data_IF_615508316281
#
_entry.id   IF_615508316281
#
_cell.length_a   1.000
_cell.length_b   1.000
_cell.length_c   1.000
_cell.angle_alpha   90.00
_cell.angle_beta   90.00
_cell.angle_gamma   90.00
#
_symmetry.space_group_name_H-M   'P 1'
#
loop_
_entity.id
_entity.type
_entity.pdbx_description
1 polymer ?
#
# COMPACT_ATOMS: atom_id res chain seq x y z
N UNK A 1 5.05 24.03 13.41
CA UNK A 1 3.74 23.77 13.48
C UNK A 1 3.11 22.80 13.05
N UNK A 2 3.18 21.74 14.08
CA UNK A 2 3.04 20.24 13.68
C UNK A 2 1.92 19.61 12.99
N UNK A 3 1.91 19.37 12.01
CA UNK A 3 1.10 18.53 11.08
C UNK A 3 0.57 17.17 11.76
N UNK A 4 0.18 17.28 13.33
CA UNK A 4 -0.56 15.86 13.45
C UNK A 4 -1.78 15.44 12.37
N UNK A 5 -1.47 14.71 11.67
CA UNK A 5 -2.51 14.33 10.45
C UNK A 5 -3.33 13.14 10.70
N UNK A 6 -4.27 13.61 11.50
CA UNK A 6 -5.83 13.28 11.99
C UNK A 6 -6.63 13.02 10.41
N UNK A 7 -7.04 11.65 10.84
CA UNK A 7 -8.31 11.63 9.65
C UNK A 7 -9.50 11.43 10.51
N UNK A 8 -10.50 12.20 9.75
CA UNK A 8 -12.00 11.74 9.93
C UNK A 8 -12.69 10.96 10.15
N UNK A 9 -13.77 10.91 10.49
CA UNK A 9 -14.95 9.87 10.00
C UNK A 9 -14.14 8.50 10.61
N UNK A 10 -15.48 7.52 10.06
CA UNK A 10 -15.37 5.61 10.28
C UNK A 10 -14.11 5.67 9.13
N UNK A 11 -14.26 6.20 7.93
CA UNK A 11 -13.19 5.79 6.91
C UNK A 11 -11.82 6.20 7.75
N UNK A 12 -11.76 7.53 7.95
CA UNK A 12 -10.56 7.63 8.75
C UNK A 12 -10.01 6.90 10.09
N UNK A 13 -10.70 6.28 11.11
CA UNK A 13 -11.01 5.12 11.80
C UNK A 13 -9.90 3.80 10.68
N UNK A 14 -10.83 3.43 10.01
CA UNK A 14 -10.33 2.66 8.95
C UNK A 14 -8.83 2.77 8.36
N UNK A 15 -9.17 3.58 7.66
CA UNK A 15 -7.42 4.08 7.24
C UNK A 15 -6.14 3.94 8.26
N UNK A 16 -6.49 4.44 9.41
CA UNK A 16 -5.23 4.52 10.28
C UNK A 16 -5.14 2.95 10.75
N UNK A 17 -6.49 2.56 10.80
CA UNK A 17 -6.20 0.84 11.27
C UNK A 17 -5.35 -0.08 9.98
N UNK A 18 -5.86 0.08 8.90
CA UNK A 18 -4.90 0.14 8.34
C UNK A 18 -3.73 0.19 7.60
N UNK A 19 -3.16 1.90 8.16
CA UNK A 19 -1.87 2.18 7.89
C UNK A 19 -1.13 1.36 9.22
N UNK A 20 -1.69 0.89 10.22
CA UNK A 20 -0.53 0.53 11.48
C UNK A 20 -0.47 -1.21 11.04
N UNK A 21 -1.11 -1.56 10.47
CA UNK A 21 -0.96 -3.44 10.44
C UNK A 21 -0.24 -3.39 9.19
N UNK A 22 -0.41 -2.53 8.25
CA UNK A 22 0.05 -2.41 6.83
C UNK A 22 1.84 -2.25 7.66
N UNK A 23 2.31 -0.87 8.04
CA UNK A 23 3.28 -0.87 8.50
C UNK A 23 4.14 -1.58 9.81
N UNK A 24 3.33 -2.45 10.73
CA UNK A 24 3.51 -3.24 11.38
C UNK A 24 4.35 -4.90 10.84
N UNK A 25 3.27 -5.07 9.49
CA UNK A 25 3.74 -6.35 8.09
C UNK A 25 5.23 -5.74 7.45
N UNK A 26 5.49 -5.06 7.13
CA UNK A 26 6.62 -4.53 6.55
C UNK A 26 7.85 -3.80 7.64
N UNK A 27 7.23 -3.52 8.54
CA UNK A 27 8.59 -3.12 9.61
C UNK A 27 9.15 -4.65 9.75
N UNK A 28 8.25 -5.57 10.15
CA UNK A 28 8.76 -7.06 10.63
C UNK A 28 9.78 -7.95 10.31
N UNK A 29 9.50 -7.44 8.42
CA UNK A 29 10.31 -7.89 7.18
C UNK A 29 11.77 -7.20 7.47
N UNK A 30 11.68 -6.01 7.58
CA UNK A 30 12.70 -4.89 7.49
C UNK A 30 12.98 -3.46 8.83
N UNK A 31 13.20 -4.16 9.71
CA UNK A 31 13.12 -2.97 10.49
C UNK A 31 13.44 -2.49 10.96
N UNK A 32 15.15 -2.19 10.14
CA UNK A 32 15.94 -1.05 10.41
C UNK A 32 15.67 0.62 8.48
N UNK A 33 14.15 -0.43 8.34
CA UNK A 33 14.09 0.44 7.31
C UNK A 33 13.12 0.90 6.95
N UNK A 34 11.68 1.55 8.40
CA UNK A 34 10.73 1.41 8.70
C UNK A 34 10.79 1.98 9.52
N UNK A 35 10.43 3.28 10.29
CA UNK A 35 10.19 3.87 11.35
C UNK A 35 8.82 3.14 12.24
N UNK A 36 9.41 2.23 13.35
CA UNK A 36 9.07 1.67 14.55
C UNK A 36 6.96 2.06 14.29
N UNK A 37 6.24 1.39 14.00
CA UNK A 37 4.72 1.68 14.29
C UNK A 37 4.51 1.70 15.73
N UNK A 38 4.14 2.50 16.73
CA UNK A 38 3.57 2.22 18.01
C UNK A 38 2.64 2.17 18.20
N UNK A 39 1.47 3.17 17.97
CA UNK A 39 0.20 3.12 18.47
C UNK A 39 -0.91 3.86 16.87
N UNK A 40 -2.13 3.35 17.47
CA UNK A 40 -3.36 4.23 16.80
C UNK A 40 -4.14 4.38 17.49
N UNK A 41 -5.50 5.13 17.09
CA UNK A 41 -6.53 5.50 18.05
C UNK A 41 -7.07 6.35 17.46
N UNK A 42 -8.15 7.06 18.34
CA UNK A 42 -9.20 7.99 18.34
C UNK A 42 -9.36 8.78 19.83
N UNK A 43 -8.82 10.17 19.27
CA UNK A 43 -8.74 11.36 20.15
C UNK A 43 -9.86 11.21 21.20
N UNK A 44 -9.82 11.29 22.28
CA UNK A 44 -10.64 11.65 23.41
C UNK A 44 -11.37 12.98 23.36
N UNK A 45 -10.96 14.23 22.94
CA UNK A 45 -11.02 15.65 23.07
C UNK A 45 -11.79 15.82 21.22
N UNK A 46 -12.26 15.31 20.65
CA UNK A 46 -12.70 14.61 19.47
C UNK A 46 -12.82 13.30 18.61
N UNK A 47 -13.68 12.98 19.33
CA UNK A 47 -14.00 11.15 19.06
C UNK A 47 -14.55 10.87 17.32
N UNK A 48 -14.37 12.15 16.60
CA UNK A 48 -14.17 11.74 15.25
C UNK A 48 -13.44 11.64 14.52
N UNK A 49 -12.14 12.24 15.35
CA UNK A 49 -10.46 12.21 14.80
C UNK A 49 -9.92 10.84 15.04
N UNK A 50 -8.91 10.43 13.84
CA UNK A 50 -8.40 9.31 14.37
C UNK A 50 -6.68 9.54 14.21
N UNK A 51 -5.68 9.04 14.34
CA UNK A 51 -4.43 8.77 14.68
C UNK A 51 -3.70 7.36 14.16
N UNK A 52 -2.49 7.56 14.36
CA UNK A 52 -1.88 7.06 13.88
C UNK A 52 -0.35 7.69 14.51
N UNK A 53 0.99 6.17 15.29
CA UNK A 53 1.79 6.82 15.80
C UNK A 53 2.67 6.28 15.22
N UNK A 54 4.39 6.74 14.94
CA UNK A 54 5.37 5.81 14.64
C UNK A 54 6.57 6.67 15.56
N UNK A 55 8.09 5.96 15.51
CA UNK A 55 9.26 6.75 16.08
C UNK A 55 9.21 7.91 14.61
N UNK A 56 9.71 8.57 15.24
CA UNK A 56 9.93 10.25 14.67
C UNK A 56 11.87 9.83 13.90
N UNK A 57 11.48 9.47 12.76
CA UNK A 57 13.15 9.52 11.87
C UNK A 57 13.41 10.62 11.41
N UNK A 58 14.68 11.11 11.41
CA UNK A 58 15.30 12.36 10.70
C UNK A 58 15.27 11.77 9.48
N UNK A 59 15.00 12.45 8.59
CA UNK A 59 15.47 11.82 6.84
C UNK A 59 15.77 13.28 5.95
N UNK A 60 16.53 13.26 5.26
CA UNK A 60 16.80 14.31 4.69
C UNK A 60 16.26 14.53 3.14
N UNK A 61 15.62 15.20 2.69
CA UNK A 61 14.63 15.36 1.04
C UNK A 61 15.67 14.77 -0.21
N UNK A 62 16.50 14.32 -0.05
CA UNK A 62 17.74 14.08 -1.09
C UNK A 62 17.01 12.51 -1.54
N UNK A 63 17.43 11.77 -2.47
CA UNK A 63 17.19 10.67 -3.02
C UNK A 63 18.15 9.34 -2.62
N UNK A 64 17.58 8.26 -2.22
CA UNK A 64 18.75 7.28 -1.85
C UNK A 64 19.12 6.94 -3.11
N UNK A 65 20.43 6.24 -2.66
CA UNK A 65 21.20 5.67 -4.28
C UNK A 65 20.34 4.26 -4.69
N UNK A 66 20.11 4.51 -6.15
CA UNK A 66 19.61 3.55 -6.48
C UNK A 66 19.71 2.25 -6.49
N UNK A 67 20.83 1.61 -6.33
CA UNK A 67 21.10 0.19 -5.85
C UNK A 67 20.44 -0.05 -4.25
N UNK A 68 20.64 1.01 -3.24
CA UNK A 68 20.58 1.07 -1.93
C UNK A 68 18.99 0.77 -2.32
N UNK A 69 18.71 1.75 -2.51
CA UNK A 69 16.85 1.75 -2.58
C UNK A 69 16.65 0.42 -3.34
N UNK A 70 17.02 0.01 -4.44
CA UNK A 70 16.35 -1.47 -4.92
C UNK A 70 16.93 -2.38 -3.81
N UNK A 71 17.83 -2.64 -3.29
CA UNK A 71 18.12 -3.32 -2.60
C UNK A 71 17.02 -3.80 -1.51
N UNK A 72 16.74 -2.68 -0.71
CA UNK A 72 16.21 -2.06 0.45
C UNK A 72 14.22 -2.48 0.08
N UNK A 73 14.02 -2.21 -1.10
CA UNK A 73 12.87 -2.72 -1.61
C UNK A 73 12.41 -3.90 -2.21
N UNK A 74 13.41 -4.94 -2.82
CA UNK A 74 13.49 -5.94 -2.65
C UNK A 74 13.21 -7.12 -1.22
N UNK A 75 13.84 -6.29 -0.50
CA UNK A 75 13.76 -6.89 1.14
C UNK A 75 12.40 -8.03 1.25
N UNK A 76 11.79 -6.87 1.49
CA UNK A 76 10.20 -7.68 2.03
C UNK A 76 9.23 -8.55 0.76
N UNK A 77 9.52 -8.23 -0.29
CA UNK A 77 9.28 -9.28 -1.30
C UNK A 77 9.84 -10.29 -1.54
N UNK A 78 11.31 -10.52 -1.40
CA UNK A 78 12.11 -12.34 -1.46
C UNK A 78 11.67 -12.31 0.33
N UNK A 79 11.70 -11.98 1.08
CA UNK A 79 11.13 -12.32 2.20
C UNK A 79 9.80 -12.77 2.86
N UNK A 80 9.35 -12.30 1.93
CA UNK A 80 7.45 -12.76 2.35
C UNK A 80 6.99 -13.60 1.12
N UNK A 81 8.05 -13.83 -0.37
CA UNK A 81 7.09 -14.82 -1.22
C UNK A 81 7.24 -15.94 -0.57
N UNK A 82 5.74 -16.18 -1.07
CA UNK A 82 5.08 -17.71 -0.81
C UNK A 82 4.53 -17.85 0.67
N UNK A 83 4.81 -16.85 1.30
CA UNK A 83 4.16 -17.13 3.07
C UNK A 83 2.76 -16.21 2.76
N UNK A 84 2.34 -16.14 2.36
CA UNK A 84 0.95 -15.48 1.97
C UNK A 84 0.28 -16.41 3.10
N UNK A 85 -0.71 -15.95 4.39
CA UNK A 85 -1.12 -17.00 5.31
C UNK A 85 -2.22 -18.02 5.08
N UNK A 86 -3.11 -17.61 3.56
CA UNK A 86 -3.67 -18.76 3.02
C UNK A 86 -3.37 -18.72 1.56
N UNK A 87 -2.49 -18.34 1.73
CA UNK A 87 -1.69 -18.70 -0.28
C UNK A 87 -2.53 -17.87 -1.49
N UNK A 88 -3.75 -16.86 -0.91
CA UNK A 88 -3.51 -15.69 -1.79
C UNK A 88 -3.41 -14.59 -2.09
N UNK A 89 -4.03 -13.87 -2.61
CA UNK A 89 -3.38 -12.28 -2.68
C UNK A 89 -4.60 -11.46 -1.95
N UNK A 90 -3.74 -10.70 -1.29
CA UNK A 90 -5.00 -9.49 -0.10
C UNK A 90 -4.03 -9.51 1.05
N UNK A 91 -4.77 -9.18 1.86
CA UNK A 91 -4.09 -8.33 3.10
C UNK A 91 -5.06 -8.73 4.46
N UNK A 92 -4.96 -8.95 5.41
CA UNK A 92 -5.62 -9.30 6.69
C UNK A 92 -6.24 -8.44 7.21
N UNK A 93 -6.01 -6.88 7.17
CA UNK A 93 -6.87 -6.02 7.35
C UNK A 93 -6.97 -5.13 5.67
N UNK A 94 -8.39 -4.36 5.78
CA UNK A 94 -8.42 -3.40 4.17
C UNK A 94 -7.37 -2.17 4.73
N UNK A 95 -6.04 -2.16 3.99
CA UNK A 95 -5.50 -0.82 3.54
C UNK A 95 -6.01 0.15 2.34
N UNK A 96 -5.63 1.00 2.63
CA UNK A 96 -5.94 2.21 1.65
C UNK A 96 -4.44 2.64 1.05
N UNK A 97 -4.54 2.99 -0.38
CA UNK A 97 -3.64 3.87 -1.44
C UNK A 97 -4.23 5.13 -1.25
N UNK A 98 -3.76 6.12 -0.41
CA UNK A 98 -4.83 7.50 -0.42
C UNK A 98 -5.87 7.03 0.34
N UNK A 99 -7.32 7.23 -0.84
CA UNK A 99 -8.15 7.08 -0.55
C UNK A 99 -8.76 6.10 -1.08
N UNK A 100 -8.23 5.15 -2.05
CA UNK A 100 -8.93 3.94 -2.80
C UNK A 100 -8.90 2.44 -1.50
N UNK A 101 -10.33 2.08 -1.62
CA UNK A 101 -9.77 0.94 -0.66
C UNK A 101 -8.96 -0.75 -1.57
N UNK A 102 -7.96 -0.58 -0.98
CA UNK A 102 -7.14 -2.25 -1.21
C UNK A 102 -7.34 -3.49 -0.24
N UNK A 103 -8.52 -3.94 -1.08
CA UNK A 103 -9.04 -5.14 0.37
C UNK A 103 -10.07 -6.46 -0.52
N UNK A 104 -9.29 -7.28 -0.94
CA UNK A 104 -10.06 -8.65 -0.62
C UNK A 104 -9.26 -9.87 -1.30
N UNK A 105 -9.30 -11.20 -0.95
CA UNK A 105 -8.62 -12.04 -1.20
C UNK A 105 -8.90 -12.46 -2.37
N UNK A 106 -8.55 -12.84 -3.13
CA UNK A 106 -8.30 -13.67 -4.26
C UNK A 106 -7.82 -14.48 -4.45
N UNK A 107 -7.97 -15.57 -5.52
CA UNK A 107 -7.02 -16.86 -5.85
C UNK A 107 -5.71 -16.29 -7.18
N UNK A 108 -5.94 -15.56 -7.83
CA UNK A 108 -5.70 -15.10 -8.93
C UNK A 108 -4.77 -13.61 -8.36
N UNK A 109 -3.59 -13.53 -9.39
CA UNK A 109 -2.90 -11.98 -9.12
C UNK A 109 -3.91 -10.34 -10.04
N UNK A 110 -4.23 -11.49 -11.17
CA UNK A 110 -4.99 -11.06 -12.07
C UNK A 110 -6.44 -10.63 -11.60
N UNK A 111 -7.13 -11.17 -11.04
CA UNK A 111 -8.45 -11.06 -10.18
C UNK A 111 -8.60 -9.84 -8.86
N UNK A 112 -7.30 -9.73 -8.19
CA UNK A 112 -6.73 -9.21 -7.10
C UNK A 112 -6.40 -7.78 -8.10
N UNK A 113 -5.98 -7.70 -8.83
CA UNK A 113 -5.66 -6.11 -9.54
C UNK A 113 -6.87 -5.95 -10.37
N UNK A 114 -7.57 -6.56 -11.10
CA UNK A 114 -8.71 -6.19 -11.51
C UNK A 114 -9.57 -5.48 -10.55
N UNK A 115 -9.75 -5.84 -9.39
CA UNK A 115 -10.80 -5.51 -8.06
C UNK A 115 -10.08 -4.67 -7.69
N UNK A 116 -8.45 -3.84 -7.74
CA UNK A 116 -8.39 -2.64 -7.14
C UNK A 116 -8.43 -1.67 -8.07
N UNK A 117 -8.03 -1.99 -9.03
CA UNK A 117 -8.67 -0.84 -10.36
C UNK A 117 -9.97 -0.16 -10.62
N UNK A 118 -11.27 -1.59 -10.27
CA UNK A 118 -11.96 -1.02 -10.31
C UNK A 118 -12.16 -0.42 -8.90
N UNK A 119 -12.32 -0.19 -7.76
CA UNK A 119 -12.32 0.19 -6.62
C UNK A 119 -11.43 1.61 -7.09
N UNK A 120 -10.39 1.76 -7.48
CA UNK A 120 -9.83 3.37 -8.11
C UNK A 120 -10.80 3.91 -9.14
N UNK A 121 -11.56 3.17 -9.89
CA UNK A 121 -12.57 3.90 -11.01
C UNK A 121 -13.94 4.69 -10.08
N UNK A 122 -13.97 3.06 -9.00
CA UNK A 122 -15.23 3.77 -8.75
C UNK A 122 -14.88 4.89 -7.45
N UNK A 123 -13.85 5.19 -7.19
CA UNK A 123 -13.72 6.38 -5.99
C UNK A 123 -13.51 7.37 -6.62
N UNK A 124 -13.34 7.48 -8.14
CA UNK A 124 -12.99 8.44 -9.43
C UNK A 124 -14.40 9.11 -9.59
N UNK A 125 -15.31 8.36 -10.00
CA UNK A 125 -16.64 8.50 -10.18
C UNK A 125 -17.46 9.28 -9.15
N UNK A 126 -17.08 8.85 -7.69
CA UNK A 126 -17.66 9.07 -6.56
C UNK A 126 -17.28 10.73 -6.55
N UNK A 127 -16.22 10.61 -6.70
CA UNK A 127 -15.39 12.22 -6.12
C UNK A 127 -15.74 13.17 -7.48
N UNK A 128 -15.43 12.98 -9.02
CA UNK A 128 -15.59 13.46 -9.80
C UNK A 128 -16.84 13.85 -10.80
N UNK A 129 -17.83 12.69 -10.17
CA UNK A 129 -19.01 12.19 -11.10
C UNK A 129 -18.91 11.52 -12.25
N UNK A 130 -19.58 10.91 -13.24
CA UNK A 130 -19.85 10.10 -13.88
C UNK A 130 -19.39 10.83 -15.42
N UNK A 131 -18.47 9.45 -16.29
CA UNK A 131 -17.39 9.65 -17.42
C UNK A 131 -17.79 9.18 -18.46
N UNK A 132 -18.43 9.10 -19.53
CA UNK A 132 -18.87 8.31 -20.19
C UNK A 132 -17.39 7.35 -20.93
N UNK A 133 -16.43 8.68 -21.53
CA UNK A 133 -14.65 7.90 -22.13
C UNK A 133 -14.27 7.20 -20.82
N UNK A 134 -14.25 7.43 -19.33
CA UNK A 134 -14.25 7.04 -18.26
C UNK A 134 -14.49 5.11 -18.56
N UNK A 135 -16.27 5.04 -18.46
CA UNK A 135 -16.80 3.80 -18.55
C UNK A 135 -15.93 3.08 -19.39
N UNK A 136 -16.06 3.25 -21.15
CA UNK A 136 -15.48 2.79 -21.81
C UNK A 136 -13.56 2.41 -22.08
N UNK A 137 -12.49 3.00 -21.45
CA UNK A 137 -11.34 2.99 -20.87
C UNK A 137 -11.43 2.06 -19.91
N UNK A 138 -12.59 1.78 -18.75
CA UNK A 138 -12.39 0.85 -17.59
C UNK A 138 -12.96 -0.45 -18.39
N UNK A 139 -13.59 -0.25 -19.00
CA UNK A 139 -14.33 -1.88 -19.64
C UNK A 139 -13.64 -2.44 -20.85
N UNK A 140 -12.68 -1.71 -21.33
CA UNK A 140 -11.30 -2.17 -22.40
C UNK A 140 -10.40 -2.68 -21.01
N UNK A 141 -9.92 -2.13 -20.34
CA UNK A 141 -8.52 -2.32 -19.47
C UNK A 141 -8.89 -3.55 -18.34
N UNK A 142 -10.54 -3.54 -18.04
CA UNK A 142 -10.73 -4.74 -17.06
C UNK A 142 -11.27 -6.15 -18.00
N UNK A 143 -11.58 -5.80 -19.32
CA UNK A 143 -11.83 -6.58 -20.48
C UNK A 143 -11.07 -7.24 -21.13
N UNK A 144 -9.79 -6.64 -21.66
CA UNK A 144 -8.99 -6.73 -22.45
C UNK A 144 -7.58 -6.68 -21.90
N UNK A 145 -7.66 -5.97 -21.41
CA UNK A 145 -5.76 -5.76 -21.36
C UNK A 145 -5.07 -5.96 -19.84
N UNK A 146 -6.12 -5.83 -18.74
CA UNK A 146 -5.51 -6.60 -17.81
C UNK A 146 -5.33 -8.28 -17.65
N UNK A 147 -6.56 -9.29 -18.88
CA UNK A 147 -6.68 -10.21 -18.38
C UNK A 147 -5.47 -10.90 -19.64
N UNK A 148 -5.21 -9.74 -21.08
CA UNK A 148 -4.12 -10.33 -21.94
C UNK A 148 -2.70 -9.96 -21.78
N UNK A 149 -2.32 -9.03 -20.50
CA UNK A 149 -1.10 -8.96 -19.98
C UNK A 149 -0.73 -9.30 -18.53
N UNK A 150 -1.70 -9.31 -17.51
CA UNK A 150 -1.30 -10.21 -16.10
C UNK A 150 -1.94 -11.29 -16.41
N UNK A 151 -3.24 -11.90 -16.93
CA UNK A 151 -3.59 -13.12 -16.90
C UNK A 151 -2.84 -14.17 -17.88
N UNK A 152 -1.57 -13.44 -19.02
CA UNK A 152 -0.66 -14.30 -19.16
C UNK A 152 0.62 -14.27 -18.31
N UNK A 153 0.60 -13.85 -17.05
CA UNK A 153 1.38 -14.18 -16.84
C UNK A 153 1.72 -15.55 -15.80
N UNK A 154 0.53 -16.29 -15.86
CA UNK A 154 -0.45 -17.12 -14.81
C UNK A 154 -1.11 -18.39 -15.94
N UNK A 155 -0.29 -18.45 -16.91
CA UNK A 155 -0.68 -19.44 -18.15
C UNK A 155 0.91 -20.32 -18.32
N UNK A 156 0.84 -21.05 -18.85
CA UNK A 156 1.74 -22.62 -19.32
C UNK A 156 2.79 -23.05 -18.10
N UNK A 157 1.75 -23.22 -17.18
CA UNK A 157 2.37 -23.42 -15.32
C UNK A 157 3.38 -22.23 -14.65
N UNK A 158 3.27 -20.81 -15.20
CA UNK A 158 3.70 -20.03 -14.64
C UNK A 158 2.98 -19.67 -13.62
N UNK A 159 3.24 -18.84 -12.43
CA UNK A 159 2.52 -18.63 -11.51
C UNK A 159 3.28 -17.45 -11.17
N UNK A 160 2.06 -16.62 -10.35
CA UNK A 160 2.73 -14.92 -9.62
C UNK A 160 2.74 -15.54 -7.84
N UNK A 161 4.13 -15.70 -7.39
CA UNK A 161 4.04 -15.66 -5.93
C UNK A 161 3.65 -14.41 -5.36
N UNK A 162 2.48 -14.88 -4.21
CA UNK A 162 2.13 -13.70 -3.54
C UNK A 162 3.21 -12.93 -2.66
N UNK A 163 3.67 -11.83 -2.30
CA UNK A 163 4.80 -11.38 -1.80
C UNK A 163 3.76 -10.32 -0.86
N UNK A 164 4.78 -9.73 0.11
CA UNK A 164 4.31 -8.31 0.64
C UNK A 164 4.64 -6.99 -0.06
N UNK A 165 3.76 -5.99 -0.45
CA UNK A 165 3.99 -4.94 -1.21
C UNK A 165 3.65 -3.67 -0.46
N UNK A 166 4.88 -2.90 -0.98
CA UNK A 166 4.27 -1.53 0.25
C UNK A 166 3.35 -0.82 -0.96
N UNK A 167 2.81 -1.24 -1.95
CA UNK A 167 2.25 0.00 -2.54
C UNK A 167 2.53 0.89 -3.22
N UNK A 168 2.86 2.15 -2.53
CA UNK A 168 3.04 3.59 -2.80
C UNK A 168 4.36 3.73 -2.70
N UNK A 169 5.38 3.47 -3.30
CA UNK A 169 6.67 3.47 -3.77
C UNK A 169 6.76 5.04 -4.63
N UNK A 170 6.93 5.83 -3.84
CA UNK A 170 7.42 7.30 -4.76
C UNK A 170 8.32 8.16 -4.09
N UNK A 171 9.20 9.62 -4.45
CA UNK A 171 10.10 9.88 -3.52
C UNK A 171 9.57 10.67 -2.82
N UNK A 172 8.16 10.62 -2.47
CA UNK A 172 7.56 10.96 -0.98
C UNK A 172 7.75 10.34 -0.05
N UNK A 173 8.21 9.06 -0.29
CA UNK A 173 7.64 7.73 0.62
C UNK A 173 9.16 7.18 0.58
N UNK A 174 10.16 7.21 0.39
CA UNK A 174 11.18 6.91 0.38
C UNK A 174 12.22 8.10 0.52
N UNK A 175 12.89 8.07 1.48
CA UNK A 175 14.11 8.72 1.91
C UNK A 175 15.14 8.34 2.97
N UNK A 176 16.31 8.69 2.59
CA UNK A 176 17.17 8.54 3.04
C UNK A 176 17.51 8.78 4.63
N UNK A 177 17.83 8.27 5.63
CA UNK A 177 17.79 8.79 6.94
C UNK A 177 19.25 9.79 6.98
N UNK A 178 18.67 11.18 7.80
CA UNK A 178 19.84 12.20 7.46
C UNK A 178 21.20 11.95 8.17
N UNK A 179 21.00 11.37 9.45
CA UNK A 179 22.97 11.00 9.72
C UNK A 179 23.57 9.49 9.17
N UNK A 180 22.60 8.47 8.77
CA UNK A 180 23.18 7.32 8.01
C UNK A 180 23.08 6.81 6.75
N UNK A 181 22.29 7.90 5.97
CA UNK A 181 22.46 7.48 4.83
C UNK A 181 21.42 6.36 4.07
N UNK A 182 21.06 5.60 5.28
CA UNK A 182 20.66 4.16 4.47
C UNK A 182 19.16 4.49 4.46
N UNK A 183 18.07 3.94 3.53
CA UNK A 183 17.10 4.04 3.16
C UNK A 183 16.06 3.70 3.98
N UNK A 184 14.92 4.63 4.11
CA UNK A 184 13.78 4.52 4.65
C UNK A 184 12.71 4.61 4.20
N UNK A 185 11.41 3.66 4.21
CA UNK A 185 10.77 3.78 3.61
C UNK A 185 9.32 3.65 4.50
N UNK A 186 8.17 4.36 4.22
CA UNK A 186 7.01 4.85 5.14
C UNK A 186 6.13 5.48 4.22
N UNK A 187 4.53 5.26 4.83
CA UNK A 187 3.27 4.97 4.35
C UNK A 187 3.15 3.86 3.37
N UNK A 188 3.34 2.60 3.88
CA UNK A 188 3.44 1.27 3.24
C UNK A 188 2.36 1.10 2.63
N UNK A 189 0.86 1.61 2.80
CA UNK A 189 0.00 1.26 2.38
C UNK A 189 -0.53 -0.58 1.92
N UNK A 190 -0.10 -1.53 2.80
CA UNK A 190 0.76 -2.71 2.39
C UNK A 190 -0.76 -3.90 1.86
N UNK A 191 0.01 -4.40 0.91
CA UNK A 191 -0.97 -5.83 0.67
C UNK A 191 -0.30 -7.24 0.68
#
# INVERSE_FOLDING_TARGET
MDRINGAPGSRGREMMKGTIESEKAVHALIPDNVPTPLAWGTYRSKPDMHFYMCDFVEMSDDLPGAGKFGAVLASPHKRSMGKSPNGMYGFPVTTHLAYVLLGTWTNTWTDWYSNAMKRMFEEEERSQGHDRELDELQSSLLGNVIPGLLGALETDGNHIQPCLCHSDVWPGNVKPHAQTGEVMLFDSCAF
#
